data_IF_807757733080
#
_entry.id   IF_807757733080
#
_cell.length_a   1.000
_cell.length_b   1.000
_cell.length_c   1.000
_cell.angle_alpha   90.00
_cell.angle_beta   90.00
_cell.angle_gamma   90.00
#
_symmetry.space_group_name_H-M   'P 1'
#
loop_
_entity.id
_entity.type
_entity.pdbx_description
1 polymer ?
#
# COMPACT_ATOMS: atom_id res chain seq x y z
N UNK A 1 20.28 4.34 -17.53
CA UNK A 1 20.77 3.76 -18.73
C UNK A 1 20.96 1.97 -18.74
N UNK A 2 20.08 1.32 -19.13
CA UNK A 2 20.49 -0.06 -19.48
C UNK A 2 21.57 -0.11 -20.24
N UNK A 3 22.36 -0.78 -19.49
CA UNK A 3 23.68 -1.22 -19.96
C UNK A 3 23.07 -2.66 -20.48
N UNK A 4 22.09 -2.40 -21.45
CA UNK A 4 22.60 -3.90 -22.46
C UNK A 4 24.00 -3.88 -22.49
N UNK A 5 24.37 -5.08 -22.08
CA UNK A 5 26.18 -5.92 -22.48
C UNK A 5 25.53 -6.83 -23.66
N UNK A 6 25.97 -6.77 -24.75
CA UNK A 6 26.32 -7.48 -25.95
C UNK A 6 26.82 -9.10 -24.72
N UNK A 7 26.68 -10.28 -25.63
CA UNK A 7 27.32 -11.32 -25.39
C UNK A 7 28.88 -11.84 -25.58
N UNK A 8 29.66 -10.73 -26.29
CA UNK A 8 30.96 -10.79 -26.02
C UNK A 8 31.51 -9.60 -25.30
N UNK A 9 30.64 -8.33 -24.53
CA UNK A 9 30.57 -7.82 -23.50
C UNK A 9 30.45 -8.30 -21.70
N UNK A 10 29.87 -9.24 -21.43
CA UNK A 10 29.78 -10.29 -20.98
C UNK A 10 30.83 -11.18 -20.87
N UNK A 11 31.36 -12.00 -21.70
CA UNK A 11 32.45 -12.75 -21.95
C UNK A 11 33.40 -11.66 -21.56
N UNK A 12 34.00 -10.40 -21.94
CA UNK A 12 35.14 -9.57 -22.29
C UNK A 12 34.64 -9.13 -20.80
N UNK A 13 34.52 -9.32 -19.76
CA UNK A 13 34.43 -8.33 -18.57
C UNK A 13 35.72 -8.71 -17.85
N UNK A 14 36.12 -7.53 -18.09
CA UNK A 14 37.34 -7.09 -17.44
C UNK A 14 37.16 -5.54 -15.49
N UNK A 15 37.76 -6.86 -14.65
CA UNK A 15 37.56 -6.58 -13.91
C UNK A 15 38.77 -5.43 -13.29
N UNK A 16 38.32 -4.17 -12.56
CA UNK A 16 40.08 -3.46 -12.28
C UNK A 16 40.45 -4.21 -11.35
N UNK A 17 41.56 -3.28 -10.56
CA UNK A 17 42.61 -3.94 -9.66
C UNK A 17 42.26 -4.33 -8.30
N UNK A 18 42.19 -5.11 -7.35
CA UNK A 18 41.50 -5.53 -6.33
C UNK A 18 41.28 -4.51 -5.24
N UNK A 19 40.56 -4.19 -4.87
CA UNK A 19 40.23 -2.91 -4.40
C UNK A 19 40.74 -3.06 -2.93
N UNK A 20 40.84 -4.12 -2.27
CA UNK A 20 40.75 -4.37 -0.98
C UNK A 20 41.31 -6.29 -1.17
N UNK A 21 42.47 -6.68 -0.10
CA UNK A 21 42.06 -8.09 0.54
C UNK A 21 42.24 -8.44 2.02
N UNK A 22 41.14 -9.14 1.98
CA UNK A 22 40.55 -9.79 3.60
C UNK A 22 41.00 -10.99 4.06
N UNK A 23 41.39 -10.77 5.55
CA UNK A 23 41.58 -12.04 5.92
C UNK A 23 40.26 -13.06 5.86
N UNK A 24 40.11 -14.32 6.09
CA UNK A 24 39.53 -14.93 5.89
C UNK A 24 38.41 -15.37 7.12
N UNK A 25 38.61 -14.81 8.14
CA UNK A 25 37.55 -14.08 8.82
C UNK A 25 36.89 -12.92 8.77
N UNK A 26 36.75 -12.31 7.68
CA UNK A 26 36.26 -10.97 7.43
C UNK A 26 34.89 -11.38 6.95
N UNK A 27 33.91 -10.53 7.71
CA UNK A 27 32.73 -11.14 6.98
C UNK A 27 31.87 -9.57 6.40
N UNK A 28 32.75 -8.57 6.40
CA UNK A 28 32.31 -6.91 5.89
C UNK A 28 33.43 -6.17 5.44
N UNK A 29 32.70 -5.69 4.62
CA UNK A 29 33.87 -4.50 4.06
C UNK A 29 33.01 -3.13 3.99
N UNK A 30 33.74 -1.81 4.26
CA UNK A 30 32.79 -0.98 3.41
C UNK A 30 33.73 -0.04 2.67
N UNK A 31 32.88 0.41 1.33
CA UNK A 31 34.04 1.40 0.37
C UNK A 31 33.87 2.69 0.89
N UNK A 32 34.01 3.30 1.14
CA UNK A 32 34.76 4.96 1.63
C UNK A 32 34.94 5.90 0.48
N UNK A 33 35.18 5.47 -0.46
CA UNK A 33 35.27 6.00 -1.61
C UNK A 33 34.52 6.35 -3.03
N UNK A 34 33.34 5.70 -2.74
CA UNK A 34 31.74 6.06 -3.27
C UNK A 34 31.57 7.25 -3.36
N UNK A 35 30.90 7.81 -4.63
CA UNK A 35 29.83 9.06 -5.10
C UNK A 35 28.68 8.68 -5.15
N UNK A 36 27.79 9.56 -4.72
CA UNK A 36 26.13 9.41 -4.51
C UNK A 36 25.92 9.41 -6.20
N UNK A 37 24.65 9.08 -6.33
CA UNK A 37 24.28 8.83 -7.91
C UNK A 37 25.06 7.98 -8.76
N UNK A 38 26.13 7.50 -8.06
CA UNK A 38 27.05 6.72 -9.32
C UNK A 38 27.01 4.91 -8.54
N UNK A 39 26.79 4.21 -9.49
CA UNK A 39 26.44 2.25 -9.24
C UNK A 39 27.61 2.41 -9.82
N UNK A 40 28.23 1.01 -8.23
CA UNK A 40 29.34 0.45 -8.59
C UNK A 40 28.84 -1.12 -8.67
N UNK A 41 30.15 -1.76 -9.49
CA UNK A 41 29.86 -3.60 -9.19
C UNK A 41 30.81 -4.06 -8.78
N UNK A 42 30.82 -4.62 -7.99
CA UNK A 42 31.55 -5.09 -7.11
C UNK A 42 31.48 -7.14 -7.07
N UNK A 43 32.67 -7.49 -7.08
CA UNK A 43 32.96 -9.17 -7.28
C UNK A 43 34.18 -9.24 -5.83
N UNK A 44 33.22 -10.12 -4.96
CA UNK A 44 34.06 -10.91 -3.93
C UNK A 44 34.62 -12.22 -4.73
N UNK A 45 35.69 -12.42 -4.35
CA UNK A 45 36.35 -13.54 -4.78
C UNK A 45 37.27 -14.23 -3.23
N UNK A 46 36.38 -15.44 -3.15
CA UNK A 46 36.96 -16.22 -1.72
C UNK A 46 37.67 -17.56 -2.28
N UNK A 47 39.34 -17.31 -2.18
CA UNK A 47 39.96 -19.06 -1.61
C UNK A 47 38.95 -19.83 -1.04
N UNK A 48 39.27 -20.69 -1.83
CA UNK A 48 38.63 -22.22 -0.69
C UNK A 48 40.20 -23.24 -1.24
N UNK A 49 39.92 -24.19 -0.21
CA UNK A 49 41.03 -24.68 -0.56
C UNK A 49 41.41 -25.55 -1.01
N UNK A 50 42.33 -26.32 -1.89
CA UNK A 50 42.70 -27.32 -2.98
C UNK A 50 42.06 -28.66 -2.81
N UNK A 51 41.17 -28.72 -4.11
CA UNK A 51 40.81 -29.90 -3.63
C UNK A 51 41.53 -31.44 -3.67
N UNK A 52 41.79 -32.26 -2.89
CA UNK A 52 42.76 -33.35 -2.55
C UNK A 52 42.86 -33.91 -4.47
N UNK A 53 42.51 -34.03 -5.14
CA UNK A 53 42.50 -34.48 -6.61
C UNK A 53 43.48 -34.37 -7.48
N UNK A 54 44.09 -33.23 -7.28
CA UNK A 54 45.61 -33.39 -8.12
C UNK A 54 45.67 -32.34 -9.26
N UNK A 55 44.40 -31.75 -9.62
CA UNK A 55 43.64 -31.19 -11.09
C UNK A 55 44.69 -30.07 -10.44
N UNK A 56 45.21 -28.82 -10.74
CA UNK A 56 45.99 -27.81 -10.50
C UNK A 56 45.39 -26.72 -10.84
N UNK A 57 43.95 -26.29 -10.40
CA UNK A 57 43.71 -25.08 -10.05
C UNK A 57 43.47 -24.04 -8.84
N UNK A 58 43.27 -23.10 -9.01
CA UNK A 58 42.97 -22.48 -8.03
C UNK A 58 41.80 -22.35 -7.64
N UNK A 59 40.72 -22.85 -6.71
CA UNK A 59 39.43 -23.03 -6.21
C UNK A 59 39.05 -21.81 -5.60
N UNK A 60 37.76 -21.04 -6.21
CA UNK A 60 37.37 -19.75 -5.25
C UNK A 60 35.66 -19.77 -5.25
N UNK A 61 35.19 -18.97 -4.64
CA UNK A 61 33.95 -18.87 -4.84
C UNK A 61 33.84 -17.33 -5.18
N UNK A 62 33.15 -17.27 -6.32
CA UNK A 62 32.66 -15.81 -6.62
C UNK A 62 31.33 -15.38 -6.34
N UNK A 63 31.25 -14.10 -5.43
CA UNK A 63 29.95 -13.43 -5.74
C UNK A 63 30.10 -12.14 -6.36
N UNK A 64 28.49 -11.22 -7.06
CA UNK A 64 28.77 -10.07 -7.38
C UNK A 64 27.87 -9.55 -7.03
N UNK A 65 27.80 -8.14 -6.86
CA UNK A 65 26.72 -7.53 -6.30
C UNK A 65 27.10 -5.98 -7.02
N UNK A 66 25.61 -5.84 -7.60
CA UNK A 66 25.56 -3.65 -7.98
C UNK A 66 24.78 -3.01 -6.73
N UNK A 67 25.61 -1.95 -6.20
CA UNK A 67 24.77 -1.45 -5.34
C UNK A 67 25.77 0.35 -5.54
N UNK A 68 25.00 1.33 -5.08
CA UNK A 68 25.31 2.50 -4.83
C UNK A 68 24.77 3.51 -3.72
N UNK A 69 24.88 4.71 -3.74
CA UNK A 69 23.99 5.45 -2.72
C UNK A 69 23.66 5.87 -3.57
N UNK A 70 22.15 6.49 -3.63
CA UNK A 70 21.26 7.17 -4.39
C UNK A 70 20.88 7.09 -5.70
N UNK A 71 21.72 5.54 -6.68
CA UNK A 71 21.42 5.03 -7.48
C UNK A 71 20.39 5.08 -8.20
N UNK A 72 20.03 5.35 -9.46
CA UNK A 72 18.61 5.08 -10.00
C UNK A 72 18.20 3.67 -10.20
N UNK A 73 17.02 3.22 -9.95
CA UNK A 73 16.62 1.94 -9.31
C UNK A 73 16.61 1.71 -11.41
N UNK A 74 17.18 0.25 -11.57
CA UNK A 74 17.81 -0.87 -12.63
C UNK A 74 16.09 -1.08 -12.94
N UNK A 75 15.20 -0.84 -12.52
CA UNK A 75 13.49 -1.73 -13.00
C UNK A 75 12.95 -0.33 -12.48
N UNK A 76 12.32 0.02 -13.41
CA UNK A 76 10.90 0.99 -12.50
C UNK A 76 10.27 0.77 -12.78
N UNK A 77 9.03 1.37 -11.61
CA UNK A 77 7.57 0.58 -11.50
C UNK A 77 6.71 1.98 -11.89
N UNK A 78 7.60 3.06 -12.31
CA UNK A 78 6.66 4.50 -12.59
C UNK A 78 7.21 5.32 -11.67
N UNK A 79 6.18 6.43 -11.43
CA UNK A 79 6.23 7.63 -10.90
C UNK A 79 5.22 7.51 -9.59
N UNK A 80 5.75 8.08 -8.60
CA UNK A 80 4.54 8.01 -7.13
C UNK A 80 4.77 9.31 -6.92
N UNK A 81 3.19 10.54 -6.54
CA UNK A 81 3.80 11.37 -5.66
C UNK A 81 2.90 11.01 -4.43
N UNK A 82 3.94 11.42 -3.49
CA UNK A 82 3.20 11.58 -2.29
C UNK A 82 2.73 12.80 -1.79
N UNK A 83 1.17 12.90 -1.73
CA UNK A 83 0.70 13.93 -0.86
C UNK A 83 0.28 14.21 0.07
N UNK A 84 1.10 14.88 0.88
CA UNK A 84 1.49 15.13 2.48
C UNK A 84 0.75 16.00 2.72
N UNK A 85 0.04 16.05 4.34
CA UNK A 85 -0.73 17.30 5.01
C UNK A 85 0.66 18.07 5.47
N UNK A 86 0.45 18.85 5.35
CA UNK A 86 1.77 20.37 5.42
C UNK A 86 1.88 20.29 7.27
N UNK A 87 0.96 19.99 7.96
CA UNK A 87 0.64 19.83 9.70
C UNK A 87 2.34 19.06 9.57
N UNK A 88 2.92 17.82 9.25
CA UNK A 88 3.17 17.06 9.25
C UNK A 88 4.90 17.30 9.03
N UNK A 89 4.88 18.27 7.91
CA UNK A 89 6.19 18.77 6.79
C UNK A 89 7.43 18.64 7.64
N UNK A 90 7.32 19.26 8.80
CA UNK A 90 8.36 19.39 9.82
C UNK A 90 8.56 18.10 11.00
N UNK A 91 7.58 17.56 11.94
CA UNK A 91 7.20 16.98 12.49
C UNK A 91 7.81 15.67 11.96
N UNK A 92 7.29 14.74 11.15
CA UNK A 92 7.87 14.02 10.22
C UNK A 92 8.64 14.15 9.59
N UNK A 93 9.56 14.69 9.40
CA UNK A 93 10.47 14.80 8.12
C UNK A 93 11.29 14.06 7.84
N UNK A 94 11.87 13.09 8.93
CA UNK A 94 13.02 12.45 8.76
C UNK A 94 11.96 11.06 8.93
N UNK A 95 10.85 10.32 8.83
CA UNK A 95 9.88 9.42 8.32
C UNK A 95 9.44 10.15 7.17
N UNK A 96 9.16 11.03 6.52
CA UNK A 96 8.70 11.30 5.07
C UNK A 96 9.96 10.71 4.58
N UNK A 97 11.45 11.27 4.83
CA UNK A 97 12.46 11.66 3.79
C UNK A 97 12.64 9.63 4.11
N UNK A 98 12.81 8.93 4.77
CA UNK A 98 12.63 7.57 4.60
C UNK A 98 12.16 6.85 3.69
N UNK A 99 10.66 7.33 3.74
CA UNK A 99 9.15 7.06 2.82
C UNK A 99 9.84 7.36 1.54
N UNK A 100 10.42 8.23 1.17
CA UNK A 100 10.89 8.60 -0.48
C UNK A 100 12.04 8.07 -0.69
N UNK A 101 12.92 7.31 0.27
CA UNK A 101 14.45 6.84 -0.09
C UNK A 101 13.54 5.31 -0.43
N UNK A 102 12.68 4.09 0.48
CA UNK A 102 12.05 3.45 0.19
C UNK A 102 11.23 3.08 -0.84
N UNK A 103 10.95 4.18 -0.85
CA UNK A 103 10.08 3.91 -2.18
C UNK A 103 10.76 4.25 -4.04
N UNK A 104 11.75 4.40 -3.74
CA UNK A 104 13.30 4.87 -4.31
C UNK A 104 13.65 3.11 -4.68
N UNK A 105 13.53 2.50 -3.64
CA UNK A 105 14.53 1.63 -3.47
C UNK A 105 13.42 0.01 -4.25
N UNK A 106 12.11 0.52 -3.82
CA UNK A 106 11.05 -0.08 -4.84
C UNK A 106 11.08 0.02 -6.03
N UNK A 107 11.55 0.93 -6.65
CA UNK A 107 11.66 0.99 -8.46
C UNK A 107 10.63 1.94 -8.62
N UNK A 108 10.28 3.56 -8.02
CA UNK A 108 9.14 4.45 -8.20
C UNK A 108 10.15 5.15 -8.35
N UNK A 109 9.85 6.39 -8.94
CA UNK A 109 10.32 7.94 -9.09
C UNK A 109 9.57 8.97 -8.13
N UNK A 110 9.49 8.90 -6.88
CA UNK A 110 9.11 9.51 -5.76
C UNK A 110 8.86 10.90 -5.59
N UNK A 111 8.06 11.57 -6.24
CA UNK A 111 7.78 13.11 -5.47
C UNK A 111 6.98 13.62 -4.26
N UNK A 112 6.98 15.03 -4.13
CA UNK A 112 5.90 15.21 -2.91
C UNK A 112 5.32 16.82 -3.38
N UNK A 113 4.01 16.88 -2.69
CA UNK A 113 3.22 17.78 -2.59
C UNK A 113 2.71 17.96 -1.28
N UNK A 114 3.05 19.28 -0.78
CA UNK A 114 2.39 19.68 0.44
C UNK A 114 0.93 20.51 -0.03
N UNK A 115 -0.24 19.94 0.92
CA UNK A 115 -1.36 20.51 0.87
C UNK A 115 -1.91 20.60 2.25
N UNK A 116 -3.20 21.53 2.88
CA UNK A 116 -3.61 22.26 3.65
C UNK A 116 -4.60 21.50 3.62
N UNK A 117 -5.03 21.10 4.95
CA UNK A 117 -6.20 19.70 5.41
C UNK A 117 -7.78 20.18 5.10
N UNK A 118 -7.23 21.97 5.14
CA UNK A 118 -8.69 22.78 4.25
C UNK A 118 -8.42 23.46 3.05
N UNK A 119 -7.96 22.89 2.60
CA UNK A 119 -7.26 23.16 0.97
C UNK A 119 -9.20 22.47 0.11
N UNK A 120 -9.63 23.26 -0.81
CA UNK A 120 -10.68 22.63 -1.42
C UNK A 120 -10.15 21.42 -2.12
N UNK A 121 -10.83 20.15 -2.31
CA UNK A 121 -10.52 18.92 -2.94
C UNK A 121 -9.93 19.33 -4.41
N UNK A 122 -11.06 20.17 -5.12
CA UNK A 122 -10.24 20.35 -6.39
C UNK A 122 -9.04 21.24 -6.61
N UNK A 123 -8.58 21.71 -5.63
CA UNK A 123 -7.27 22.55 -5.73
C UNK A 123 -6.25 21.53 -5.73
N UNK A 124 -6.47 20.29 -4.51
CA UNK A 124 -5.66 19.07 -4.13
C UNK A 124 -5.37 18.36 -5.52
N UNK A 125 -6.38 17.97 -6.57
CA UNK A 125 -6.79 17.31 -7.56
C UNK A 125 -5.80 18.26 -8.66
N UNK A 126 -6.03 19.58 -8.75
CA UNK A 126 -5.14 20.29 -10.05
C UNK A 126 -3.61 20.38 -9.55
N UNK A 127 -3.42 20.02 -8.58
CA UNK A 127 -1.83 19.72 -7.86
C UNK A 127 -1.52 18.14 -9.07
N UNK A 128 -2.50 17.20 -8.25
CA UNK A 128 -2.29 15.80 -9.17
C UNK A 128 -2.06 15.88 -10.27
N UNK A 129 -3.31 16.77 -11.63
CA UNK A 129 -3.21 17.10 -12.67
C UNK A 129 -1.95 17.78 -13.61
N UNK A 130 -1.42 18.16 -12.54
CA UNK A 130 -0.15 19.39 -13.25
C UNK A 130 1.02 18.17 -12.89
N UNK A 131 0.81 17.43 -12.15
CA UNK A 131 2.18 16.57 -11.90
C UNK A 131 2.16 15.59 -12.70
N UNK A 132 0.69 14.61 -13.26
CA UNK A 132 0.37 13.60 -13.77
C UNK A 132 0.96 13.67 -15.18
N UNK A 133 0.46 15.29 -16.01
CA UNK A 133 0.84 15.76 -16.98
C UNK A 133 2.81 15.97 -17.37
N UNK A 134 3.02 15.98 -16.05
CA UNK A 134 5.00 15.87 -16.39
C UNK A 134 5.25 14.53 -16.46
N UNK A 135 4.78 13.63 -15.72
CA UNK A 135 5.31 12.29 -16.36
C UNK A 135 4.10 11.46 -16.86
N UNK A 136 3.92 11.43 -18.45
CA UNK A 136 2.75 10.83 -19.44
C UNK A 136 2.93 9.46 -19.58
N UNK A 137 4.40 9.36 -19.36
CA UNK A 137 4.37 7.76 -20.11
C UNK A 137 4.57 6.53 -19.25
N UNK A 138 4.67 7.28 -17.72
CA UNK A 138 5.08 6.43 -17.04
C UNK A 138 4.03 5.51 -16.38
N UNK A 139 3.64 4.59 -15.50
CA UNK A 139 2.86 3.86 -14.34
C UNK A 139 2.80 4.96 -13.16
N UNK A 140 1.70 5.37 -12.95
CA UNK A 140 1.45 6.84 -11.95
C UNK A 140 0.79 5.80 -10.66
N UNK A 141 1.37 6.57 -9.24
CA UNK A 141 0.44 6.26 -8.09
C UNK A 141 0.40 7.28 -7.15
N UNK A 142 -0.35 7.52 -6.29
CA UNK A 142 -0.46 8.43 -5.67
C UNK A 142 -0.27 7.71 -3.84
N UNK A 143 0.06 8.00 -3.15
CA UNK A 143 0.61 7.96 -1.45
C UNK A 143 -0.28 9.19 -0.95
N UNK A 144 -1.51 9.08 -0.08
CA UNK A 144 -2.07 10.44 0.50
C UNK A 144 -1.48 9.96 1.60
N UNK A 145 -0.98 11.11 2.73
CA UNK A 145 -0.44 10.85 3.64
C UNK A 145 -0.96 11.92 4.75
N UNK A 146 -2.14 11.75 6.00
CA UNK A 146 -2.39 12.80 6.89
C UNK A 146 -3.72 12.93 6.44
N UNK A 147 -4.44 14.24 6.98
CA UNK A 147 -5.40 14.75 6.39
C UNK A 147 -5.53 16.10 5.01
N UNK A 148 -5.86 14.49 3.91
CA UNK A 148 -5.64 15.25 2.55
C UNK A 148 -7.44 15.45 2.48
N UNK A 149 -8.04 16.80 2.16
CA UNK A 149 -9.08 16.82 1.57
C UNK A 149 -10.13 15.75 0.89
N UNK A 150 -11.49 15.02 1.48
CA UNK A 150 -12.13 13.94 1.41
C UNK A 150 -12.98 13.99 0.13
N UNK A 151 -13.04 13.84 -0.92
CA UNK A 151 -13.87 14.10 -1.76
C UNK A 151 -15.41 13.12 -1.45
N UNK A 152 -16.74 13.64 -1.84
CA UNK A 152 -17.65 12.77 -1.63
C UNK A 152 -18.11 12.50 -3.38
N UNK A 153 -18.80 11.63 -3.06
CA UNK A 153 -19.77 11.66 -4.38
C UNK A 153 -20.91 9.96 -4.47
N UNK A 154 -21.56 10.30 -5.18
CA UNK A 154 -23.11 9.73 -5.33
C UNK A 154 -24.38 10.13 -4.71
N UNK A 155 -24.96 9.29 -4.99
CA UNK A 155 -26.36 9.14 -4.03
C UNK A 155 -26.64 7.09 -4.01
N UNK A 156 -25.57 6.58 -3.77
CA UNK A 156 -25.78 5.16 -3.70
C UNK A 156 -25.68 4.61 -2.04
N UNK A 157 -25.74 3.41 -2.13
CA UNK A 157 -25.94 2.51 -0.94
C UNK A 157 -24.67 1.49 -1.22
N UNK A 158 -23.31 1.83 -1.23
CA UNK A 158 -22.31 0.24 -1.66
C UNK A 158 -22.52 -0.40 -0.74
N UNK A 159 -22.68 -0.81 0.56
CA UNK A 159 -23.28 -1.89 1.03
C UNK A 159 -24.58 -2.75 0.90
N UNK A 160 -25.39 -2.09 -0.15
CA UNK A 160 -26.90 -2.49 -0.61
C UNK A 160 -27.97 -2.61 0.19
N UNK A 161 -27.92 -1.76 1.23
CA UNK A 161 -28.65 -1.16 2.20
C UNK A 161 -29.61 0.39 2.03
N UNK A 162 -30.29 0.13 1.06
CA UNK A 162 -30.79 1.30 0.04
C UNK A 162 -31.80 2.29 0.63
N UNK A 163 -32.31 2.13 2.30
CA UNK A 163 -33.17 2.91 3.08
C UNK A 163 -32.29 3.82 3.89
N UNK A 164 -31.16 3.27 4.05
CA UNK A 164 -30.38 4.16 5.18
C UNK A 164 -29.09 4.71 5.09
N UNK A 165 -28.59 4.00 3.84
CA UNK A 165 -26.97 4.06 3.42
C UNK A 165 -27.02 4.53 2.15
N UNK A 166 -28.10 5.17 1.67
CA UNK A 166 -28.17 6.36 0.43
C UNK A 166 -27.67 7.53 0.55
N UNK A 167 -26.77 7.64 0.01
CA UNK A 167 -26.16 9.43 -0.17
C UNK A 167 -24.65 9.34 -0.71
N UNK A 168 -23.83 10.57 -0.37
CA UNK A 168 -22.76 10.51 -1.48
C UNK A 168 -21.67 9.76 -0.14
N UNK A 169 -20.65 8.79 -0.84
CA UNK A 169 -19.62 8.42 -0.35
C UNK A 169 -18.27 8.85 -0.12
N UNK A 170 -17.56 8.47 1.19
CA UNK A 170 -15.46 9.50 0.59
C UNK A 170 -15.57 8.34 -0.53
N UNK A 171 -15.05 9.11 -1.58
CA UNK A 171 -14.19 8.49 -3.03
C UNK A 171 -13.09 9.20 -3.69
N UNK A 172 -11.83 8.12 -3.04
CA UNK A 172 -10.41 9.17 -3.60
C UNK A 172 -10.15 8.46 -4.46
N UNK A 173 -11.05 8.05 -5.76
CA UNK A 173 -11.06 7.64 -6.79
C UNK A 173 -11.27 8.68 -7.70
N UNK A 174 -12.16 9.62 -7.28
CA UNK A 174 -11.70 11.18 -7.40
C UNK A 174 -10.15 11.98 -8.22
N UNK A 175 -9.27 11.69 -6.83
CA UNK A 175 -8.09 11.84 -7.66
C UNK A 175 -6.86 11.09 -8.82
N UNK A 176 -7.41 9.90 -8.65
CA UNK A 176 -7.17 8.61 -9.60
C UNK A 176 -7.27 9.01 -10.87
N UNK A 177 -8.78 10.04 -11.24
CA UNK A 177 -9.11 9.51 -13.04
C UNK A 177 -8.14 10.77 -13.43
N UNK A 178 -7.57 10.90 -14.43
CA UNK A 178 -7.23 12.06 -14.43
C UNK A 178 -8.11 12.87 -15.91
N UNK A 179 -8.77 12.15 -16.42
CA UNK A 179 -9.69 12.34 -17.78
C UNK A 179 -11.51 12.55 -16.78
N UNK A 180 -12.14 12.92 -17.60
CA UNK A 180 -13.86 12.76 -16.91
C UNK A 180 -14.25 13.81 -16.12
N UNK A 181 -16.04 14.17 -16.39
CA UNK A 181 -16.52 15.47 -15.57
C UNK A 181 -16.62 14.92 -14.37
N UNK A 182 -16.58 15.39 -13.35
CA UNK A 182 -17.43 15.36 -11.87
C UNK A 182 -17.90 16.51 -11.77
N UNK A 183 -19.54 16.31 -11.30
CA UNK A 183 -20.59 17.06 -11.30
C UNK A 183 -21.02 17.37 -10.09
N UNK A 184 -21.91 18.62 -9.37
CA UNK A 184 -22.11 18.43 -8.58
C UNK A 184 -23.59 19.91 -8.45
N UNK A 185 -24.57 19.15 -9.38
CA UNK A 185 -25.67 20.31 -10.11
C UNK A 185 -26.78 19.14 -9.76
N UNK A 186 -26.89 18.02 -10.02
CA UNK A 186 -28.19 17.58 -10.11
C UNK A 186 -28.98 16.41 -8.95
N UNK A 187 -27.84 15.75 -8.03
CA UNK A 187 -28.25 14.80 -6.85
C UNK A 187 -28.87 15.63 -5.59
N UNK A 188 -30.04 15.30 -5.18
CA UNK A 188 -30.36 15.95 -4.12
C UNK A 188 -31.05 14.76 -3.63
N UNK A 189 -30.04 14.30 -2.52
CA UNK A 189 -30.26 13.24 -1.39
C UNK A 189 -30.36 14.09 -0.12
N UNK A 190 -31.06 13.83 0.75
CA UNK A 190 -31.19 14.35 2.27
C UNK A 190 -31.74 13.67 3.40
N UNK A 191 -31.81 12.23 2.80
CA UNK A 191 -32.58 11.38 3.66
C UNK A 191 -30.99 10.09 4.19
N UNK A 192 -30.06 10.50 4.07
CA UNK A 192 -28.72 9.88 4.35
C UNK A 192 -29.27 9.29 5.76
N UNK A 193 -28.26 7.88 6.46
CA UNK A 193 -28.37 7.87 8.02
C UNK A 193 -27.58 9.09 8.60
N UNK A 194 -26.60 9.51 8.00
CA UNK A 194 -25.49 10.32 8.85
C UNK A 194 -25.81 11.50 7.68
N UNK A 195 -25.97 12.89 8.30
CA UNK A 195 -26.81 13.76 7.56
C UNK A 195 -25.07 14.79 6.54
N UNK A 196 -23.65 13.79 6.89
CA UNK A 196 -22.74 14.04 6.40
C UNK A 196 -22.68 13.44 4.92
N UNK A 197 -23.35 12.64 4.84
CA UNK A 197 -23.69 12.18 3.58
C UNK A 197 -24.96 12.32 2.24
N UNK A 198 -25.69 13.27 3.18
CA UNK A 198 -26.30 13.94 2.24
C UNK A 198 -25.61 14.82 1.32
N UNK A 199 -26.09 14.83 0.00
CA UNK A 199 -25.93 15.48 -0.96
C UNK A 199 -27.25 16.15 -1.92
N UNK A 200 -26.65 17.66 -2.05
CA UNK A 200 -27.55 18.45 -2.73
C UNK A 200 -26.77 19.18 -3.63
N UNK A 201 -27.10 19.73 -4.75
CA UNK A 201 -26.60 20.50 -5.84
C UNK A 201 -25.76 21.97 -5.13
N UNK A 202 -24.78 22.09 -5.06
CA UNK A 202 -23.75 23.00 -4.91
C UNK A 202 -22.89 22.66 -3.46
N UNK A 203 -22.95 21.77 -3.05
CA UNK A 203 -21.81 21.14 -1.67
C UNK A 203 -21.06 20.54 -1.66
N UNK A 204 -20.58 20.59 -2.83
CA UNK A 204 -18.83 20.47 -3.20
C UNK A 204 -19.00 18.66 -3.07
N UNK A 205 -20.36 17.99 -2.97
CA UNK A 205 -20.20 16.87 -3.20
C UNK A 205 -20.67 16.26 -4.31
N UNK A 206 -19.82 15.55 -5.10
CA UNK A 206 -20.48 15.22 -6.60
C UNK A 206 -21.32 14.02 -6.82
N UNK A 207 -22.10 14.40 -8.31
CA UNK A 207 -22.90 13.48 -8.79
C UNK A 207 -22.87 11.97 -8.96
N UNK A 208 -21.69 11.83 -9.05
CA UNK A 208 -21.40 10.42 -10.14
C UNK A 208 -21.47 9.40 -8.99
N UNK A 209 -22.06 8.57 -10.08
CA UNK A 209 -22.38 6.92 -8.92
C UNK A 209 -21.27 6.39 -9.61
N UNK A 210 -20.56 6.61 -10.86
CA UNK A 210 -19.52 5.55 -11.30
C UNK A 210 -18.42 6.98 -11.72
N UNK A 211 -17.39 6.05 -12.03
CA UNK A 211 -16.11 6.98 -12.38
C UNK A 211 -16.13 7.52 -13.97
N UNK A 212 -16.52 9.01 -13.94
CA UNK A 212 -16.46 9.69 -15.41
C UNK A 212 -15.46 8.54 -16.55
N UNK A 213 -14.34 8.39 -16.18
CA UNK A 213 -13.49 7.78 -16.77
C UNK A 213 -12.88 6.87 -15.70
N UNK A 214 -11.62 6.17 -16.73
CA UNK A 214 -11.05 5.03 -15.91
C UNK A 214 -10.19 6.01 -14.97
N UNK A 215 -9.67 5.07 -14.05
CA UNK A 215 -9.04 5.40 -13.01
C UNK A 215 -7.69 4.91 -13.11
N UNK A 216 -6.98 6.05 -13.83
CA UNK A 216 -5.66 6.12 -14.18
C UNK A 216 -4.08 6.40 -13.56
N UNK A 217 -4.69 6.53 -11.94
CA UNK A 217 -3.54 6.60 -10.81
C UNK A 217 -4.04 5.58 -9.83
N UNK A 218 -2.95 4.54 -9.62
CA UNK A 218 -3.01 4.09 -8.47
C UNK A 218 -3.28 4.65 -7.13
N UNK A 219 -3.94 4.56 -5.94
CA UNK A 219 -4.44 4.82 -5.05
C UNK A 219 -4.14 4.60 -3.70
N UNK A 220 -3.53 5.14 -2.88
CA UNK A 220 -3.63 4.36 -1.21
C UNK A 220 -3.87 5.88 -0.38
N UNK A 221 -4.16 5.72 0.88
CA UNK A 221 -4.65 6.71 1.33
C UNK A 221 -4.12 6.07 3.06
N UNK A 222 -3.64 6.84 3.85
CA UNK A 222 -2.93 6.76 5.90
C UNK A 222 -3.62 8.32 6.01
N UNK A 223 -4.73 7.75 7.12
CA UNK A 223 -5.35 9.22 7.66
C UNK A 223 -5.84 8.23 8.74
N UNK A 224 -5.37 9.11 9.98
CA UNK A 224 -5.78 8.69 11.59
C UNK A 224 -5.74 9.86 12.28
N UNK A 225 -6.92 11.06 11.29
CA UNK A 225 -7.74 12.11 11.87
C UNK A 225 -9.29 11.20 12.77
N UNK A 226 -9.32 11.51 13.93
CA UNK A 226 -10.41 11.71 15.07
C UNK A 226 -10.30 10.27 14.92
N UNK A 227 -9.55 9.44 14.81
CA UNK A 227 -9.00 8.10 15.93
C UNK A 227 -8.96 7.87 17.16
N UNK A 228 -9.95 8.70 17.75
CA UNK A 228 -9.69 8.83 19.50
C UNK A 228 -9.80 8.08 20.19
N UNK A 229 -9.93 6.15 20.02
CA UNK A 229 -9.84 5.32 20.39
C UNK A 229 -8.74 4.81 21.38
N UNK A 230 -7.96 4.95 20.08
CA UNK A 230 -5.82 5.12 20.40
C UNK A 230 -5.99 6.26 21.29
N UNK A 231 -5.20 5.99 22.04
CA UNK A 231 -4.06 6.31 22.96
C UNK A 231 -3.33 7.45 22.44
N UNK A 232 -2.65 7.42 21.10
CA UNK A 232 -1.89 7.92 20.83
C UNK A 232 -2.36 9.04 19.98
N UNK A 233 -1.35 9.94 20.04
CA UNK A 233 -1.76 11.27 18.90
C UNK A 233 -2.15 10.84 17.11
N UNK A 234 -2.63 11.76 17.00
CA UNK A 234 -2.40 11.10 14.97
C UNK A 234 -1.14 11.28 14.79
N UNK A 235 -0.20 12.12 15.05
CA UNK A 235 0.95 12.52 14.31
C UNK A 235 1.80 10.61 15.14
N UNK A 236 1.61 10.17 16.33
CA UNK A 236 2.30 9.43 16.64
C UNK A 236 1.54 8.05 16.45
N UNK A 237 0.66 7.77 15.26
CA UNK A 237 -0.51 7.03 15.02
C UNK A 237 0.59 6.99 13.48
N UNK A 238 0.96 8.04 13.06
CA UNK A 238 1.36 8.71 11.26
C UNK A 238 2.89 7.98 11.43
N UNK A 239 3.30 8.49 12.31
CA UNK A 239 5.34 7.98 12.63
C UNK A 239 5.01 6.17 13.09
N UNK A 240 4.08 5.90 13.59
CA UNK A 240 4.11 4.21 13.67
C UNK A 240 4.15 3.67 12.18
N UNK A 241 2.76 4.25 11.64
CA UNK A 241 2.65 3.56 10.21
C UNK A 241 3.80 3.64 9.26
N UNK A 242 4.40 4.77 9.37
CA UNK A 242 5.95 4.86 8.77
C UNK A 242 6.83 4.04 9.21
N UNK A 243 7.07 4.02 10.69
CA UNK A 243 7.52 2.84 11.27
C UNK A 243 7.91 1.59 10.38
N UNK A 244 6.66 0.68 10.96
CA UNK A 244 6.27 -0.51 10.20
C UNK A 244 6.26 -0.71 8.83
N UNK A 245 5.80 0.54 8.07
CA UNK A 245 6.32 0.20 6.64
C UNK A 245 7.39 0.07 6.41
N UNK A 246 8.22 0.80 6.53
CA UNK A 246 9.85 0.68 6.67
C UNK A 246 10.12 -0.82 7.10
N UNK A 247 10.13 -0.97 8.75
CA UNK A 247 10.13 -2.59 8.94
C UNK A 247 9.55 -3.40 8.02
N UNK A 248 8.70 -3.52 7.10
CA UNK A 248 8.19 -4.26 6.53
C UNK A 248 9.47 -4.59 5.14
N UNK A 249 9.53 -3.32 4.15
CA UNK A 249 10.30 -3.04 2.89
C UNK A 249 11.99 -3.77 3.30
N UNK A 250 12.49 -3.21 4.98
CA UNK A 250 13.59 -4.03 5.17
C UNK A 250 13.96 -5.20 5.12
N UNK A 251 12.56 -6.16 5.44
CA UNK A 251 12.59 -7.52 6.21
C UNK A 251 12.54 -7.41 7.38
N UNK A 252 12.40 -6.66 8.16
CA UNK A 252 12.62 -6.54 9.18
C UNK A 252 11.34 -7.61 10.20
N UNK A 253 9.86 -7.23 9.53
CA UNK A 253 8.72 -7.66 9.62
C UNK A 253 8.48 -9.27 8.48
N UNK A 254 8.33 -10.11 9.46
CA UNK A 254 8.17 -11.54 8.64
C UNK A 254 6.76 -11.49 8.72
N UNK A 255 6.30 -12.01 8.07
CA UNK A 255 4.76 -13.09 7.92
C UNK A 255 4.60 -14.37 7.63
N UNK A 256 3.66 -15.25 7.87
CA UNK A 256 3.71 -16.52 7.21
C UNK A 256 2.86 -16.20 5.91
N UNK A 257 3.56 -16.58 4.75
CA UNK A 257 2.79 -16.29 3.20
C UNK A 257 1.89 -17.24 3.27
N UNK A 258 0.88 -17.06 3.96
CA UNK A 258 -0.65 -17.96 4.18
C UNK A 258 -1.88 -16.61 4.31
N UNK A 259 -3.04 -17.10 3.42
CA UNK A 259 -4.40 -16.75 3.77
C UNK A 259 -5.10 -17.24 4.98
N UNK A 260 -6.02 -16.23 5.76
CA UNK A 260 -6.77 -16.38 6.73
C UNK A 260 -8.10 -16.30 6.05
N UNK A 261 -9.15 -16.14 6.04
CA UNK A 261 -10.82 -16.36 6.02
C UNK A 261 -11.44 -16.44 6.82
N UNK A 262 -12.07 -15.48 7.49
CA UNK A 262 -13.33 -15.83 8.12
C UNK A 262 -14.28 -15.09 8.12
N UNK A 263 -15.76 -16.08 7.92
CA UNK A 263 -16.78 -15.49 7.23
C UNK A 263 -18.15 -15.80 7.78
N UNK A 264 -18.30 -14.91 8.59
CA UNK A 264 -19.53 -14.88 9.86
C UNK A 264 -21.04 -14.35 8.97
N UNK A 265 -21.07 -14.46 7.80
CA UNK A 265 -22.35 -14.80 6.74
C UNK A 265 -22.70 -15.88 5.75
N UNK A 266 -22.72 -17.20 7.10
CA UNK A 266 -22.67 -18.32 5.86
C UNK A 266 -23.94 -18.90 5.44
N UNK A 267 -25.23 -17.99 5.66
CA UNK A 267 -26.55 -17.68 4.94
C UNK A 267 -26.21 -16.98 3.94
N UNK A 268 -25.29 -15.94 4.08
CA UNK A 268 -26.00 -15.20 2.88
C UNK A 268 -25.65 -15.84 1.36
N UNK A 269 -26.84 -15.50 0.62
CA UNK A 269 -26.48 -16.15 -1.34
C UNK A 269 -25.16 -15.11 -1.79
N UNK A 270 -24.95 -14.18 -1.15
CA UNK A 270 -24.19 -13.13 -1.94
C UNK A 270 -22.58 -13.93 -1.96
N UNK A 271 -22.16 -15.28 -1.02
CA UNK A 271 -20.84 -15.37 -0.91
C UNK A 271 -19.77 -14.55 -0.87
N UNK A 272 -20.17 -13.68 0.34
CA UNK A 272 -19.17 -13.21 0.55
C UNK A 272 -17.56 -13.28 1.47
N UNK A 273 -17.41 -14.28 1.67
CA UNK A 273 -16.20 -14.80 1.70
C UNK A 273 -15.15 -15.18 0.20
N UNK A 274 -15.65 -15.71 -0.64
CA UNK A 274 -15.49 -15.94 -1.67
C UNK A 274 -14.41 -15.05 -2.35
N UNK A 275 -14.40 -13.44 -2.25
CA UNK A 275 -13.22 -12.53 -2.34
C UNK A 275 -11.93 -13.32 -1.46
N UNK A 276 -12.06 -13.50 -0.25
CA UNK A 276 -10.60 -13.83 0.38
C UNK A 276 -10.39 -15.13 -0.15
N UNK A 277 -11.36 -16.05 -0.56
CA UNK A 277 -10.79 -17.15 -0.91
C UNK A 277 -9.98 -17.49 -2.43
N UNK A 278 -10.80 -16.69 -2.85
CA UNK A 278 -10.28 -16.50 -4.86
C UNK A 278 -8.70 -15.85 -4.75
N UNK A 279 -8.75 -14.60 -3.80
CA UNK A 279 -7.35 -14.24 -4.12
C UNK A 279 -5.96 -14.67 -3.03
N UNK A 280 -6.49 -15.78 -2.10
CA UNK A 280 -5.41 -16.46 -1.36
C UNK A 280 -5.07 -17.61 -2.09
N UNK A 281 -6.20 -18.53 -2.19
CA UNK A 281 -6.03 -19.97 -2.65
C UNK A 281 -5.28 -19.24 -4.30
N UNK A 282 -5.15 -18.16 -5.04
CA UNK A 282 -4.57 -17.85 -5.98
C UNK A 282 -2.76 -17.38 -5.64
N UNK A 283 -2.77 -16.86 -4.57
CA UNK A 283 -1.29 -16.57 -4.07
C UNK A 283 -0.63 -17.34 -3.15
N UNK A 284 -1.52 -18.13 -2.60
CA UNK A 284 -0.43 -19.50 -1.51
C UNK A 284 -0.91 -21.02 -2.23
N UNK A 285 -1.72 -20.79 -2.86
CA UNK A 285 -2.45 -22.24 -3.35
C UNK A 285 -3.17 -23.05 -1.83
N UNK A 286 -4.34 -23.57 -2.32
CA UNK A 286 -5.71 -23.65 -1.76
C UNK A 286 -5.14 -24.23 0.02
N UNK A 287 -4.14 -24.76 0.03
CA UNK A 287 -4.05 -25.82 1.13
C UNK A 287 -2.91 -24.54 2.08
N UNK A 288 -2.92 -23.28 1.74
CA UNK A 288 -2.21 -22.17 2.47
C UNK A 288 -3.26 -21.35 2.91
N UNK A 289 -4.59 -21.60 2.83
CA UNK A 289 -5.93 -20.77 3.13
C UNK A 289 -6.44 -21.02 4.16
N UNK A 290 -6.69 -20.36 5.36
CA UNK A 290 -7.30 -21.35 6.69
C UNK A 290 -8.84 -20.42 6.88
N UNK A 291 -9.64 -21.11 7.40
CA UNK A 291 -10.95 -21.13 7.53
C UNK A 291 -10.77 -20.82 9.13
N UNK A 292 -10.15 -20.09 9.59
CA UNK A 292 -10.19 -19.41 11.13
C UNK A 292 -10.83 -18.24 11.59
N UNK A 293 -10.95 -18.02 13.15
CA UNK A 293 -11.52 -16.97 13.92
C UNK A 293 -10.31 -16.00 13.48
N UNK A 294 -10.93 -14.66 13.01
CA UNK A 294 -10.28 -13.84 12.89
C UNK A 294 -9.42 -13.25 13.87
N UNK A 295 -9.81 -12.71 14.91
CA UNK A 295 -8.93 -12.06 15.83
C UNK A 295 -8.26 -12.81 16.78
N UNK A 296 -9.41 -13.73 16.93
CA UNK A 296 -8.40 -15.38 17.69
C UNK A 296 -6.76 -15.65 17.10
N UNK A 297 -6.86 -16.11 16.13
CA UNK A 297 -5.85 -16.05 15.35
C UNK A 297 -5.12 -15.52 14.96
N UNK A 298 -4.87 -13.89 14.55
CA UNK A 298 -4.29 -13.28 14.59
C UNK A 298 -3.17 -12.33 15.83
N UNK A 299 -4.29 -12.32 16.85
CA UNK A 299 -3.59 -12.69 18.09
C UNK A 299 -2.55 -13.01 18.57
N UNK A 300 -2.21 -14.53 17.45
CA UNK A 300 -1.37 -15.51 18.03
C UNK A 300 -0.43 -16.08 16.85
N UNK A 301 -1.25 -16.03 15.96
CA UNK A 301 -0.50 -16.49 14.17
C UNK A 301 -0.30 -15.87 13.65
N UNK A 302 0.57 -15.42 12.41
CA UNK A 302 0.74 -14.34 11.57
C UNK A 302 0.54 -15.17 9.94
N UNK A 303 -0.12 -14.00 9.36
CA UNK A 303 -0.61 -14.38 8.22
C UNK A 303 0.00 -13.17 7.08
N UNK A 304 0.15 -13.27 5.76
CA UNK A 304 0.51 -12.65 5.20
C UNK A 304 -1.41 -11.22 4.35
N UNK A 305 -1.94 -12.42 4.38
CA UNK A 305 -3.31 -11.62 4.07
C UNK A 305 -4.22 -11.99 5.38
N UNK A 306 -5.11 -11.51 5.48
CA UNK A 306 -6.17 -12.06 6.12
C UNK A 306 -7.90 -11.37 5.50
N UNK A 307 -8.95 -12.00 5.49
CA UNK A 307 -10.05 -11.67 5.38
C UNK A 307 -10.91 -11.72 6.70
N UNK A 308 -11.96 -10.34 6.95
CA UNK A 308 -12.92 -11.02 8.16
C UNK A 308 -14.27 -10.42 7.43
N UNK A 309 -15.41 -11.14 7.83
CA UNK A 309 -16.60 -10.29 7.23
C UNK A 309 -17.60 -10.73 7.94
N UNK A 310 -18.66 -9.98 8.58
CA UNK A 310 -19.54 -10.16 9.08
C UNK A 310 -20.83 -8.70 8.89
N UNK A 311 -21.64 -9.02 10.38
CA UNK A 311 -22.29 -7.93 10.53
C UNK A 311 -21.57 -6.50 11.12
N UNK A 312 -21.65 -5.06 10.03
CA UNK A 312 -21.13 -4.61 10.37
C UNK A 312 -21.61 -3.02 11.18
N UNK A 313 -20.86 -2.51 12.16
CA UNK A 313 -21.24 -1.14 12.02
C UNK A 313 -19.69 0.22 11.88
N UNK A 314 -20.13 0.69 12.13
CA UNK A 314 -18.90 1.86 11.99
C UNK A 314 -17.62 1.32 12.20
N UNK A 315 -17.61 1.17 13.35
CA UNK A 315 -16.55 0.71 14.30
C UNK A 315 -16.11 -0.53 14.51
N UNK A 316 -16.80 -1.50 13.91
CA UNK A 316 -17.19 -3.19 14.29
C UNK A 316 -17.42 -4.09 13.12
N UNK A 317 -17.20 -5.59 13.43
CA UNK A 317 -17.76 -6.19 12.59
C UNK A 317 -18.11 -7.42 13.65
N UNK A 318 -19.12 -7.84 13.45
CA UNK A 318 -19.75 -9.10 14.58
C UNK A 318 -18.67 -10.63 14.55
N UNK A 319 -18.63 -10.79 15.29
CA UNK A 319 -17.81 -11.87 15.52
C UNK A 319 -16.34 -12.03 14.68
N UNK A 320 -15.46 -10.72 14.23
CA UNK A 320 -14.87 -10.71 13.96
C UNK A 320 -13.71 -9.52 14.51
N UNK A 321 -14.07 -8.41 14.71
CA UNK A 321 -13.31 -7.33 15.73
C UNK A 321 -13.82 -5.94 15.54
N UNK A 322 -13.23 -5.33 16.55
CA UNK A 322 -13.80 -3.96 16.64
C UNK A 322 -12.36 -2.82 16.56
N UNK A 323 -12.31 -1.57 16.57
CA UNK A 323 -11.57 -0.70 16.62
C UNK A 323 -10.87 -0.94 18.02
N UNK A 324 -11.97 -0.63 18.41
CA UNK A 324 -11.28 -1.30 20.09
C UNK A 324 -10.28 -2.03 20.76
N UNK A 325 -11.14 -3.01 19.70
CA UNK A 325 -9.89 -4.16 20.35
C UNK A 325 -8.25 -4.37 19.12
N UNK A 326 -8.60 -3.23 17.89
CA UNK A 326 -7.33 -2.94 17.64
C UNK A 326 -6.20 -1.68 18.16
N UNK A 327 -6.55 -1.12 19.31
CA UNK A 327 -5.94 -0.68 20.44
C UNK A 327 -4.92 -1.78 21.40
N UNK A 328 -5.35 -2.74 21.49
CA UNK A 328 -4.77 -3.50 22.50
C UNK A 328 -4.05 -4.68 21.83
N UNK A 329 -4.32 -5.33 21.04
CA UNK A 329 -4.28 -6.55 20.28
C UNK A 329 -3.73 -6.13 19.24
N UNK A 330 -2.69 -7.67 19.06
CA UNK A 330 -1.83 -7.60 17.57
C UNK A 330 -2.67 -8.01 16.71
N UNK A 331 -2.79 -7.36 15.36
CA UNK A 331 -3.60 -7.71 14.21
C UNK A 331 -2.09 -8.30 13.01
N UNK A 332 -2.07 -9.37 13.51
CA UNK A 332 -0.54 -10.05 12.78
C UNK A 332 -0.62 -10.16 11.39
N UNK A 333 -1.30 -9.76 10.75
CA UNK A 333 -1.55 -9.27 9.08
C UNK A 333 -0.91 -8.14 8.49
N UNK A 334 -0.38 -8.39 7.24
CA UNK A 334 0.16 -7.13 6.62
C UNK A 334 -1.18 -6.54 5.68
N UNK A 335 -1.93 -7.49 5.02
CA UNK A 335 -2.66 -7.19 4.49
C UNK A 335 -4.09 -7.53 4.77
N UNK A 336 -5.24 -6.67 4.87
CA UNK A 336 -6.37 -7.03 5.55
C UNK A 336 -7.51 -6.72 4.22
N UNK A 337 -8.62 -7.13 3.64
CA UNK A 337 -9.31 -7.18 3.65
C UNK A 337 -10.90 -7.54 4.96
N UNK A 338 -11.55 -6.19 5.17
CA UNK A 338 -12.77 -6.21 6.09
C UNK A 338 -14.12 -6.31 5.13
N UNK A 339 -15.20 -6.87 5.30
CA UNK A 339 -16.55 -6.61 4.78
C UNK A 339 -17.63 -6.63 6.06
N UNK A 340 -17.80 -5.39 6.20
CA UNK A 340 -19.52 -5.43 6.75
C UNK A 340 -20.09 -3.91 6.64
N UNK A 341 -21.61 -3.61 6.83
CA UNK A 341 -21.82 -2.39 6.49
C UNK A 341 -20.82 -0.87 6.80
N UNK A 342 -21.24 0.03 6.58
CA UNK A 342 -20.80 1.06 6.88
C UNK A 342 -19.48 1.52 6.50
N UNK A 343 -18.05 0.29 6.10
CA UNK A 343 -16.97 0.56 6.68
C UNK A 343 -16.44 1.34 5.10
N UNK A 344 -17.13 1.30 3.97
CA UNK A 344 -16.89 2.63 2.97
C UNK A 344 -17.07 3.66 3.24
N UNK A 345 -17.63 4.57 4.30
CA UNK A 345 -17.79 5.52 4.96
C UNK A 345 -16.48 6.05 5.83
N UNK A 346 -15.40 5.70 5.30
CA UNK A 346 -13.59 5.21 6.02
C UNK A 346 -13.80 6.34 6.57
N UNK A 347 -13.30 7.81 6.31
CA UNK A 347 -13.46 8.83 7.75
C UNK A 347 -14.53 8.92 8.38
N UNK A 348 -15.45 8.60 8.85
CA UNK A 348 -16.26 8.40 10.17
C UNK A 348 -15.10 8.27 11.37
N UNK A 349 -15.24 8.76 12.45
CA UNK A 349 -14.65 8.76 13.42
C UNK A 349 -14.20 7.54 14.21
N UNK A 350 -13.14 6.80 14.32
CA UNK A 350 -12.78 5.08 14.83
C UNK A 350 -13.21 4.79 13.78
N UNK A 351 -13.33 4.90 12.28
CA UNK A 351 -13.97 3.84 11.37
C UNK A 351 -12.55 1.87 11.73
N UNK A 352 -13.85 1.36 11.53
CA UNK A 352 -12.73 -0.20 11.58
C UNK A 352 -12.09 -0.02 10.65
N UNK A 353 -11.91 0.07 9.18
CA UNK A 353 -10.94 -0.22 8.19
C UNK A 353 -9.63 0.80 8.88
N UNK A 354 -9.45 2.20 8.87
CA UNK A 354 -8.50 3.00 9.90
C UNK A 354 -8.15 2.24 11.04
N UNK A 355 -8.57 1.87 11.67
CA UNK A 355 -8.37 1.37 13.07
C UNK A 355 -7.29 -0.45 12.84
N UNK A 356 -7.69 -0.77 11.84
CA UNK A 356 -6.87 -1.80 11.09
C UNK A 356 -5.62 -1.80 11.18
N UNK A 357 -5.45 -0.27 9.92
CA UNK A 357 -4.28 0.37 9.54
C UNK A 357 -3.49 1.25 10.64
N UNK A 358 -4.11 1.80 11.79
CA UNK A 358 -3.77 2.15 13.19
C UNK A 358 -3.07 1.04 13.68
N UNK A 359 -3.72 -0.02 14.05
CA UNK A 359 -3.11 -1.33 14.29
C UNK A 359 -1.71 -1.65 14.38
N UNK A 360 -0.70 -2.25 15.04
CA UNK A 360 0.61 -2.49 15.38
C UNK A 360 1.43 -3.39 13.70
N UNK A 361 0.78 -3.94 13.00
CA UNK A 361 1.34 -4.91 12.13
C UNK A 361 0.96 -4.16 10.91
N UNK A 362 -0.49 -4.16 10.74
CA UNK A 362 -1.36 -4.13 9.32
C UNK A 362 -0.85 -2.75 8.59
N UNK A 363 -0.53 -3.00 7.35
CA UNK A 363 -0.03 -1.43 6.30
C UNK A 363 -1.31 -1.83 5.42
N UNK A 364 -1.99 -2.29 4.93
CA UNK A 364 -3.26 -1.99 3.95
C UNK A 364 -4.68 -2.95 4.28
N UNK A 365 -5.70 -1.88 4.22
CA UNK A 365 -7.09 -2.45 5.05
C UNK A 365 -7.72 -2.15 3.64
N UNK A 366 -8.79 -3.10 3.18
CA UNK A 366 -9.54 -2.88 1.95
C UNK A 366 -11.01 -2.96 2.33
N UNK A 367 -11.86 -2.28 1.65
CA UNK A 367 -13.40 -2.52 2.15
C UNK A 367 -13.58 -3.84 0.97
N UNK A 368 -13.90 -5.59 2.01
CA UNK A 368 -14.05 -5.98 1.02
C UNK A 368 -15.56 -6.58 0.26
N UNK A 369 -15.66 -7.40 -0.49
CA UNK A 369 -16.27 -7.91 -1.40
C UNK A 369 -16.91 -6.76 -2.44
N UNK A 370 -17.35 -4.95 -2.51
CA UNK A 370 -17.96 -4.39 -2.73
C UNK A 370 -17.00 -3.34 -2.97
N UNK A 371 -15.84 -3.32 -4.15
CA UNK A 371 -15.63 -4.19 -5.29
C UNK A 371 -15.16 -5.63 -4.67
N UNK A 372 -15.58 -6.49 -5.78
CA UNK A 372 -14.71 -7.87 -5.73
C UNK A 372 -13.39 -7.54 -5.90
N UNK A 373 -12.96 -7.63 -5.58
CA UNK A 373 -10.94 -7.26 -5.22
C UNK A 373 -9.96 -8.27 -6.06
N UNK A 374 -9.41 -7.72 -6.51
CA UNK A 374 -9.02 -8.93 -7.71
C UNK A 374 -6.77 -8.81 -6.99
N UNK A 375 -6.38 -9.44 -6.51
CA UNK A 375 -5.17 -8.97 -5.66
C UNK A 375 -3.86 -9.80 -5.75
N UNK A 376 -4.64 -11.23 -7.01
CA UNK A 376 -3.55 -12.27 -7.38
C UNK A 376 -2.32 -11.58 -8.06
N UNK A 377 -2.33 -10.30 -8.48
CA UNK A 377 -1.41 -9.93 -9.36
C UNK A 377 -0.03 -9.64 -8.60
N UNK A 378 -0.35 -9.63 -6.92
CA UNK A 378 0.39 -9.20 -6.32
C UNK A 378 1.88 -10.63 -6.01
N UNK A 379 1.57 -11.82 -6.33
CA UNK A 379 1.75 -13.08 -6.51
C UNK A 379 2.74 -12.74 -7.85
N UNK A 380 2.66 -12.12 -8.53
CA UNK A 380 3.47 -11.72 -9.37
C UNK A 380 4.62 -10.46 -9.32
N UNK A 381 4.31 -9.77 -7.90
CA UNK A 381 5.38 -8.88 -7.65
C UNK A 381 4.52 -7.67 -8.15
N UNK A 382 3.33 -7.38 -8.22
CA UNK A 382 2.45 -6.08 -9.02
C UNK A 382 2.34 -5.55 -7.31
N UNK A 383 1.53 -4.15 -7.26
CA UNK A 383 1.93 -3.27 -5.98
C UNK A 383 0.00 -3.59 -5.89
N UNK A 384 -0.26 -3.66 -4.42
CA UNK A 384 -2.18 -3.75 -3.79
C UNK A 384 -2.80 -2.52 -4.88
N UNK A 385 -1.94 -1.25 -5.10
CA UNK A 385 -2.45 -0.23 -6.06
C UNK A 385 -2.67 -0.98 -7.49
N UNK A 386 -1.93 -1.47 -8.14
CA UNK A 386 -1.77 -1.82 -9.64
C UNK A 386 -3.20 -3.00 -9.56
N UNK A 387 -3.36 -3.60 -8.57
CA UNK A 387 -4.54 -4.58 -8.14
C UNK A 387 -5.62 -3.74 -7.93
N UNK A 388 -5.94 -2.44 -7.03
CA UNK A 388 -7.03 -1.96 -6.56
C UNK A 388 -7.61 -1.05 -8.16
N UNK A 389 -6.80 -0.63 -8.91
CA UNK A 389 -6.75 0.65 -9.68
C UNK A 389 -7.51 -0.53 -11.02
N UNK A 390 -6.83 -1.79 -11.13
CA UNK A 390 -7.48 -2.66 -11.98
C UNK A 390 -8.85 -3.20 -12.24
N UNK A 391 -9.29 -3.17 -10.97
CA UNK A 391 -10.36 -3.90 -9.97
C UNK A 391 -11.63 -2.26 -10.28
N UNK A 392 -11.15 -1.29 -9.94
CA UNK A 392 -12.05 -0.19 -9.76
C UNK A 392 -11.96 -0.13 -11.72
N UNK A 393 -11.31 -0.38 -12.29
CA UNK A 393 -11.61 -0.40 -14.09
C UNK A 393 -12.72 -1.48 -14.76
N UNK A 394 -12.92 -2.74 -13.59
CA UNK A 394 -13.21 -3.99 -14.77
C UNK A 394 -15.05 -3.48 -13.77
#
# INVERSE_FOLDING_TARGET
PERAYTRAQLLDQVWGDSLVYLNSKSTSWTDTSIQQGIGYEYQVLKSLPAFPTGEGGQNFGAGNIYSGIKIPPTHHRGACLVVIDRTYKNTLAFEISRLLDDLLYDGWIPDTVFVDKNDAADQVKNGILDWAKKNPDTHQALFLLGRIPVPYSGEIAPDGHNSDHRGAWPCDGYYGTIDGLWTDQTVKTTAAASSRNDNIPGDGKFDNKFFPSKVQLQIGRVDFSNMNKFSESEEQLLRRYLDKNHAWRIGKMQMMEQGLVDNNFPSSEEGLGQSGWKNFAAMFGISNVKDLQYRQTLSKQSFLWSYGCGGGGPESASDISSTTNFTTDSLLSIFTMLFGSYFGDWDYPNNFLRGAIASKTCLASTWGNRPNWFFQHMALGETIGYSTQLTMNN
#
